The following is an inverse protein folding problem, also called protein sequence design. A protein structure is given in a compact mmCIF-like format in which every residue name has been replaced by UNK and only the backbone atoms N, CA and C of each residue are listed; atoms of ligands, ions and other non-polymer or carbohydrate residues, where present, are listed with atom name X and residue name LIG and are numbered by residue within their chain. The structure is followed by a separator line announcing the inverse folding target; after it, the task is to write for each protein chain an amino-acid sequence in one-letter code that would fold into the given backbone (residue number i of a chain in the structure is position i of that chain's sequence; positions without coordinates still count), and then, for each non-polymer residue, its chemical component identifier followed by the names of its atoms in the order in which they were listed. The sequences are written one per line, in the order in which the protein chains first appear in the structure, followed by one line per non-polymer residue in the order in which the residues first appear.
data_IF_966106317316
#
_entry.id   IF_966106317316
#
_cell.length_a   1.000
_cell.length_b   1.000
_cell.length_c   1.000
_cell.angle_alpha   90.00
_cell.angle_beta   90.00
_cell.angle_gamma   90.00
#
_symmetry.space_group_name_H-M   'P 1'
#
loop_
_entity.id
_entity.type
_entity.pdbx_description
1 polymer ?
#
# COMPACT_ATOMS: atom_id res chain seq x y z
N UNK A 1 26.85 4.83 20.53
CA UNK A 1 25.90 4.57 19.33
C UNK A 1 26.27 5.37 17.72
N UNK A 2 26.12 5.07 17.15
CA UNK A 2 26.25 6.13 15.65
C UNK A 2 25.04 7.00 15.58
N UNK A 3 25.32 8.32 15.71
CA UNK A 3 24.58 9.35 15.33
C UNK A 3 24.08 8.97 14.45
N UNK A 4 22.70 9.20 13.91
CA UNK A 4 21.88 8.95 13.11
C UNK A 4 22.29 9.70 12.16
N UNK A 5 22.35 8.76 10.62
CA UNK A 5 23.31 9.88 9.68
C UNK A 5 22.71 10.57 8.61
N UNK A 6 21.02 10.17 8.75
CA UNK A 6 20.20 11.45 8.09
C UNK A 6 19.30 12.14 9.82
N UNK A 7 19.16 13.42 9.34
CA UNK A 7 18.45 14.23 10.36
C UNK A 7 17.26 14.90 9.82
N UNK A 8 16.16 14.85 10.31
CA UNK A 8 14.98 15.68 10.59
C UNK A 8 14.72 16.64 11.14
N UNK A 9 14.32 17.83 10.56
CA UNK A 9 14.13 19.09 11.07
C UNK A 9 12.88 19.66 11.98
N UNK A 10 11.88 17.83 11.97
CA UNK A 10 10.68 17.64 12.99
C UNK A 10 11.16 17.31 14.19
N UNK A 11 10.65 17.56 15.22
CA UNK A 11 10.59 17.15 16.32
C UNK A 11 10.45 15.85 16.53
N UNK A 12 11.41 15.12 17.44
CA UNK A 12 11.62 13.57 17.95
C UNK A 12 10.22 12.96 17.68
N UNK A 13 9.56 13.52 18.79
CA UNK A 13 7.97 12.44 19.15
C UNK A 13 7.45 12.67 17.42
N UNK A 14 7.10 14.09 16.59
CA UNK A 14 6.02 14.11 15.53
C UNK A 14 7.20 12.50 14.37
N UNK A 15 8.31 12.73 14.36
CA UNK A 15 8.97 12.22 13.39
C UNK A 15 9.13 10.74 13.83
N UNK A 16 8.79 10.36 15.24
CA UNK A 16 8.76 8.26 15.39
C UNK A 16 7.84 8.63 15.83
N UNK A 17 6.33 9.16 15.12
CA UNK A 17 4.94 8.85 15.25
C UNK A 17 4.88 8.81 13.63
N UNK A 18 5.27 9.70 12.98
CA UNK A 18 5.15 9.72 11.69
C UNK A 18 6.23 8.46 10.53
N UNK A 19 6.89 8.31 11.60
CA UNK A 19 7.72 7.27 11.02
C UNK A 19 7.02 5.75 10.74
N UNK A 20 6.63 5.85 12.25
CA UNK A 20 5.61 4.30 12.36
C UNK A 20 4.41 4.36 11.30
N UNK A 21 3.59 5.57 11.00
CA UNK A 21 2.51 5.36 10.09
C UNK A 21 3.16 5.07 8.82
N UNK A 22 4.61 5.28 8.35
CA UNK A 22 4.90 5.46 7.02
C UNK A 22 5.63 3.69 6.92
N UNK A 23 5.87 3.35 8.02
CA UNK A 23 6.43 1.78 8.04
C UNK A 23 5.33 1.07 7.85
N UNK A 24 4.50 1.41 8.42
CA UNK A 24 2.87 0.61 8.76
C UNK A 24 2.27 0.74 7.04
N UNK A 25 2.23 1.85 6.38
CA UNK A 25 2.21 1.78 5.36
C UNK A 25 2.65 1.36 4.13
N UNK A 26 4.20 1.28 4.05
CA UNK A 26 4.93 0.59 3.29
C UNK A 26 4.70 -0.96 3.17
N UNK A 27 4.78 -1.63 4.21
CA UNK A 27 4.63 -3.30 4.44
C UNK A 27 3.14 -2.93 3.42
N UNK A 28 1.54 -2.45 4.23
CA UNK A 28 0.88 -2.97 3.16
C UNK A 28 0.77 -2.65 1.74
N UNK A 29 1.33 -1.32 0.96
CA UNK A 29 1.75 -1.47 0.05
C UNK A 29 2.85 -2.37 -0.78
N UNK A 30 3.48 -2.98 -0.31
CA UNK A 30 4.00 -3.83 -1.08
C UNK A 30 3.44 -5.16 -1.20
N UNK A 31 3.22 -5.57 -0.12
CA UNK A 31 2.12 -6.64 0.67
C UNK A 31 0.68 -6.76 -0.74
N UNK A 32 0.37 -5.40 -1.11
CA UNK A 32 -0.55 -5.25 -2.16
C UNK A 32 -0.11 -5.65 -3.84
N UNK A 33 0.99 -4.95 -3.41
CA UNK A 33 1.97 -5.30 -4.87
C UNK A 33 2.06 -7.16 -4.68
N UNK A 34 2.47 -7.91 -4.01
CA UNK A 34 2.99 -9.08 -4.14
C UNK A 34 1.43 -10.03 -4.17
N UNK A 35 0.38 -9.27 -3.55
CA UNK A 35 -1.07 -9.80 -3.82
C UNK A 35 -1.27 -9.79 -5.41
N UNK A 36 -0.91 -8.76 -5.87
CA UNK A 36 -1.68 -8.52 -7.06
C UNK A 36 -0.61 -9.09 -8.15
N UNK A 37 0.26 -9.68 -7.87
CA UNK A 37 1.22 -10.78 -8.78
C UNK A 37 0.67 -11.66 -8.82
N UNK A 38 0.58 -12.27 -7.23
CA UNK A 38 -0.15 -13.78 -6.99
C UNK A 38 -1.38 -13.80 -7.81
N UNK A 39 -2.17 -12.86 -8.00
CA UNK A 39 -3.34 -12.54 -8.67
C UNK A 39 -2.95 -12.69 -10.47
N UNK A 40 -2.03 -12.12 -10.90
CA UNK A 40 -2.04 -11.90 -12.00
C UNK A 40 -1.46 -12.91 -13.01
N UNK A 41 -0.97 -14.17 -12.31
CA UNK A 41 -0.50 -15.46 -12.92
C UNK A 41 -1.38 -16.28 -12.36
N UNK A 42 -2.17 -16.12 -11.80
CA UNK A 42 -3.23 -17.03 -11.46
C UNK A 42 -4.90 -17.37 -11.62
N UNK A 43 -4.97 -15.94 -12.42
CA UNK A 43 -6.60 -15.66 -12.73
C UNK A 43 -6.33 -16.45 -14.35
N UNK A 44 -7.61 -16.85 -14.32
CA UNK A 44 -8.52 -17.90 -15.43
C UNK A 44 -9.61 -17.21 -15.28
N UNK A 45 -10.47 -17.83 -16.85
CA UNK A 45 -11.85 -17.35 -16.84
C UNK A 45 -12.15 -16.66 -18.60
N UNK A 46 -13.21 -16.02 -18.27
CA UNK A 46 -13.56 -15.39 -19.66
C UNK A 46 -12.89 -14.26 -19.94
N UNK A 47 -13.02 -13.33 -18.80
CA UNK A 47 -12.26 -12.17 -18.79
C UNK A 47 -10.85 -12.09 -18.47
N UNK A 48 -9.99 -13.11 -18.46
CA UNK A 48 -9.13 -12.93 -17.80
C UNK A 48 -7.79 -12.11 -18.50
N UNK A 49 -7.54 -11.93 -19.96
CA UNK A 49 -6.95 -11.22 -20.70
C UNK A 49 -7.34 -9.54 -19.56
N UNK A 50 -8.11 -9.13 -19.81
CA UNK A 50 -8.56 -7.43 -18.75
C UNK A 50 -8.05 -7.60 -17.42
N UNK A 51 -8.52 -8.83 -16.79
CA UNK A 51 -8.46 -8.83 -15.16
C UNK A 51 -6.74 -8.75 -15.42
N UNK A 52 -6.16 -9.48 -15.90
CA UNK A 52 -4.61 -9.92 -16.00
C UNK A 52 -3.72 -8.49 -16.13
N UNK A 53 -4.17 -7.70 -17.05
CA UNK A 53 -3.51 -6.24 -17.04
C UNK A 53 -3.79 -5.08 -16.55
N UNK A 54 -4.97 -5.39 -16.02
CA UNK A 54 -5.43 -4.40 -15.08
C UNK A 54 -4.51 -4.90 -13.32
N UNK A 55 -4.46 -5.96 -13.05
CA UNK A 55 -3.62 -6.56 -12.12
C UNK A 55 -2.09 -5.60 -12.25
N UNK A 56 -1.44 -5.20 -13.57
CA UNK A 56 -0.16 -4.92 -13.52
C UNK A 56 -0.38 -3.41 -13.18
N UNK A 57 -1.37 -2.84 -13.77
CA UNK A 57 -1.49 -1.43 -13.15
C UNK A 57 -1.76 -0.72 -11.73
N UNK A 58 -2.20 -2.54 -11.26
CA UNK A 58 -2.40 -2.05 -9.72
C UNK A 58 -1.13 -2.28 -8.53
N UNK A 59 -0.42 -3.31 -9.36
CA UNK A 59 1.08 -3.56 -9.53
C UNK A 59 1.88 -2.52 -9.08
N UNK A 60 1.78 -1.91 -10.54
CA UNK A 60 2.83 -0.42 -10.87
C UNK A 60 2.23 0.55 -9.51
N UNK A 61 1.00 0.80 -9.48
CA UNK A 61 0.70 2.14 -8.24
C UNK A 61 1.10 1.66 -6.93
N UNK A 62 0.85 0.08 -6.02
CA UNK A 62 1.15 0.01 -5.32
C UNK A 62 2.82 -0.15 -5.15
N UNK A 63 3.64 -0.48 -6.02
CA UNK A 63 4.93 -0.04 -6.03
C UNK A 63 5.38 1.26 -5.93
N UNK A 64 4.99 1.85 -6.72
CA UNK A 64 5.55 3.19 -7.05
C UNK A 64 5.39 4.53 -5.45
N UNK A 65 3.72 3.78 -5.22
CA UNK A 65 3.15 4.52 -3.75
C UNK A 65 4.78 3.86 -2.48
N UNK A 66 5.03 2.54 -2.54
CA UNK A 66 5.68 1.87 -1.57
C UNK A 66 7.36 2.48 -1.86
N UNK A 67 7.77 3.02 -3.04
CA UNK A 67 8.42 3.63 -3.21
C UNK A 67 8.90 4.47 -2.10
N UNK A 68 7.35 5.74 -2.84
CA UNK A 68 7.29 7.20 -2.58
C UNK A 68 7.40 7.11 -1.08
N UNK A 69 6.63 6.51 -0.07
CA UNK A 69 6.32 6.23 1.66
C UNK A 69 7.63 5.95 2.37
N UNK A 70 8.31 4.85 1.14
CA UNK A 70 10.10 4.57 1.66
C UNK A 70 11.03 5.63 2.02
N UNK A 71 10.81 6.58 0.49
CA UNK A 71 11.76 7.33 0.82
C UNK A 71 11.39 8.60 1.56
N UNK A 72 10.13 9.15 1.61
CA UNK A 72 9.50 9.72 2.77
C UNK A 72 10.26 9.43 4.35
N UNK A 73 9.73 8.18 5.05
CA UNK A 73 10.62 7.76 6.07
C UNK A 73 12.13 7.78 5.67
N UNK A 74 12.79 7.86 5.09
CA UNK A 74 14.22 8.00 4.73
C UNK A 74 14.99 9.30 5.14
N UNK A 75 13.76 10.45 4.20
CA UNK A 75 14.55 11.50 4.37
C UNK A 75 13.79 12.26 5.57
N UNK A 76 13.04 11.89 6.44
CA UNK A 76 12.62 11.88 8.19
C UNK A 76 13.92 11.64 8.86
N UNK A 77 14.70 10.70 8.24
CA UNK A 77 15.73 9.94 9.24
C UNK A 77 15.30 8.81 10.03
N UNK A 78 14.24 8.23 9.12
CA UNK A 78 13.70 7.14 9.74
C UNK A 78 13.64 5.55 9.10
N UNK A 79 14.63 4.72 9.39
CA UNK A 79 14.90 3.83 8.39
C UNK A 79 13.71 3.34 7.70
N UNK A 80 13.53 3.12 6.84
CA UNK A 80 12.09 2.15 6.36
C UNK A 80 12.82 0.28 6.20
N UNK A 81 11.42 -0.41 6.44
CA UNK A 81 12.24 -1.85 6.60
C UNK A 81 10.95 -2.34 5.90
N UNK A 82 11.44 -2.89 4.66
CA UNK A 82 10.48 -3.59 3.43
C UNK A 82 11.08 -5.17 3.32
N UNK A 83 11.83 -5.61 4.06
CA UNK A 83 12.03 -6.80 4.11
C UNK A 83 10.84 -7.90 4.08
N UNK A 84 10.51 -9.24 3.25
CA UNK A 84 9.75 -9.91 3.44
C UNK A 84 9.45 -10.73 4.79
N UNK A 85 10.19 -10.57 5.55
CA UNK A 85 9.44 -10.97 6.79
C UNK A 85 8.86 -10.15 7.78
N UNK A 86 9.37 -8.81 7.49
CA UNK A 86 8.26 -7.92 8.53
C UNK A 86 6.93 -7.74 7.86
N UNK A 87 7.04 -7.61 6.66
CA UNK A 87 5.81 -7.56 5.45
C UNK A 87 4.62 -8.84 6.28
N UNK A 88 5.00 -10.25 6.28
CA UNK A 88 4.44 -11.03 6.50
C UNK A 88 4.33 -10.69 8.14
N UNK A 89 4.99 -10.69 8.97
CA UNK A 89 4.39 -10.13 10.36
C UNK A 89 3.74 -9.07 10.43
N UNK A 90 3.56 -8.13 9.60
CA UNK A 90 2.74 -6.46 9.75
C UNK A 90 1.84 -6.33 8.86
N UNK A 91 1.56 -6.77 7.46
CA UNK A 91 0.84 -6.18 6.61
C UNK A 91 -0.71 -6.27 7.52
N UNK A 92 -1.63 -5.26 7.22
CA UNK A 92 -3.07 -5.48 7.38
C UNK A 92 -3.95 -5.82 6.49
N UNK A 93 -3.36 -6.14 5.18
CA UNK A 93 -3.67 -6.14 3.98
C UNK A 93 -4.88 -7.49 3.73
N UNK A 94 -5.93 -7.67 3.42
CA UNK A 94 -6.22 -9.19 3.47
C UNK A 94 -5.45 -10.23 2.57
N UNK A 95 -5.11 -11.43 3.04
CA UNK A 95 -4.80 -12.17 2.13
C UNK A 95 -5.45 -12.57 0.84
N UNK A 96 -4.95 -13.29 -0.07
CA UNK A 96 -5.80 -13.84 -1.32
C UNK A 96 -5.72 -15.38 -1.46
N UNK A 97 -6.34 -16.14 -1.88
CA UNK A 97 -6.65 -18.12 -1.74
C UNK A 97 -5.10 -18.15 -3.18
N UNK A 98 -4.32 -19.09 -2.82
CA UNK A 98 -3.47 -19.50 -3.67
C UNK A 98 -4.05 -20.29 -5.13
N UNK A 99 -3.31 -20.31 -5.91
CA UNK A 99 -3.73 -21.60 -7.22
C UNK A 99 -4.82 -20.90 -7.78
N UNK A 100 -5.14 -21.70 -9.00
CA UNK A 100 -6.09 -21.06 -9.76
C UNK A 100 -7.18 -20.29 -9.22
N UNK A 101 -7.73 -19.19 -9.65
CA UNK A 101 -8.93 -18.16 -9.98
C UNK A 101 -9.76 -18.06 -10.81
N UNK A 102 -10.78 -17.89 -10.47
CA UNK A 102 -11.93 -17.25 -11.58
C UNK A 102 -11.53 -15.50 -11.40
N UNK A 103 -12.21 -14.74 -12.58
CA UNK A 103 -12.02 -13.57 -12.34
C UNK A 103 -12.71 -12.71 -11.72
N UNK A 104 -14.16 -13.15 -11.32
CA UNK A 104 -14.93 -12.85 -10.39
C UNK A 104 -14.51 -12.97 -8.82
N UNK A 105 -13.75 -13.84 -8.54
CA UNK A 105 -12.85 -14.37 -7.23
C UNK A 105 -12.07 -13.61 -7.16
N UNK A 106 -11.15 -12.99 -7.90
CA UNK A 106 -9.89 -11.90 -8.16
C UNK A 106 -10.50 -10.41 -8.31
N UNK A 107 -11.60 -9.96 -8.45
CA UNK A 107 -12.52 -9.28 -8.49
C UNK A 107 -13.03 -8.66 -7.34
N UNK A 108 -13.63 -9.36 -6.64
CA UNK A 108 -13.93 -9.25 -5.62
C UNK A 108 -13.00 -9.54 -4.56
N UNK A 109 -11.74 -10.13 -3.91
CA UNK A 109 -10.45 -10.30 -3.20
C UNK A 109 -9.53 -9.14 -3.58
N UNK A 110 -9.74 -8.07 -4.46
CA UNK A 110 -8.97 -7.32 -4.77
C UNK A 110 -9.44 -6.15 -4.53
N UNK A 111 -10.96 -5.81 -4.73
CA UNK A 111 -12.17 -4.90 -4.03
C UNK A 111 -12.07 -4.73 -2.44
N UNK A 112 -12.06 -6.18 -2.35
CA UNK A 112 -11.81 -5.56 -0.70
C UNK A 112 -10.26 -5.55 0.24
N UNK A 113 -9.50 -5.92 -0.32
CA UNK A 113 -8.18 -5.66 -0.30
C UNK A 113 -7.84 -4.06 -0.31
N UNK A 114 -8.18 -3.59 -1.66
CA UNK A 114 -8.06 -2.10 -1.99
C UNK A 114 -9.17 -1.02 -0.82
N UNK A 115 -10.73 -1.96 -0.45
CA UNK A 115 -10.92 -0.61 0.89
C UNK A 115 -10.74 -1.25 2.34
N UNK A 116 -9.99 -2.72 2.37
CA UNK A 116 -9.09 -2.32 3.60
C UNK A 116 -8.22 -1.28 3.58
N UNK A 117 -7.24 -1.55 2.97
CA UNK A 117 -5.93 -0.49 2.82
C UNK A 117 -6.44 0.99 2.60
N UNK A 118 -7.68 1.85 1.64
CA UNK A 118 -8.26 2.55 1.93
C UNK A 118 -8.56 3.13 3.41
N UNK A 119 -9.49 2.44 4.06
CA UNK A 119 -10.12 2.54 5.23
C UNK A 119 -8.48 3.12 6.36
N UNK A 120 -7.76 2.31 6.41
CA UNK A 120 -6.09 2.05 6.85
C UNK A 120 -5.56 3.78 6.45
N UNK A 121 -5.41 3.85 5.51
CA UNK A 121 -5.14 5.05 4.77
C UNK A 121 -5.33 6.56 5.22
N UNK A 122 -6.98 6.24 5.44
CA UNK A 122 -7.47 7.62 5.68
C UNK A 122 -7.75 7.75 7.50
N UNK A 123 -7.52 6.27 7.83
CA UNK A 123 -6.89 6.52 9.48
C UNK A 123 -5.79 7.36 9.73
N UNK A 124 -4.52 6.59 8.65
CA UNK A 124 -3.05 7.90 8.76
C UNK A 124 -3.14 9.21 8.23
N UNK A 125 -4.24 9.63 7.56
CA UNK A 125 -3.71 10.91 7.15
C UNK A 125 -4.26 11.39 7.92
N UNK A 126 -5.18 11.14 8.67
CA UNK A 126 -5.64 11.62 10.07
C UNK A 126 -4.78 12.35 11.06
N UNK A 127 -4.19 10.87 11.16
CA UNK A 127 -3.08 10.79 12.38
C UNK A 127 -1.78 11.85 11.87
N UNK A 128 -1.69 11.77 10.72
CA UNK A 128 -0.14 13.15 9.74
C UNK A 128 -0.64 14.77 10.17
N UNK A 129 -2.12 14.78 10.34
CA UNK A 129 -2.50 16.29 10.07
C UNK A 129 -1.80 17.29 11.09
N UNK A 130 -1.33 16.61 12.14
CA UNK A 130 -0.46 17.48 12.91
C UNK A 130 1.28 17.49 12.96
N UNK A 131 1.15 16.15 13.22
CA UNK A 131 2.64 16.38 12.93
C UNK A 131 3.55 16.36 11.82
N UNK A 132 3.16 16.15 10.73
CA UNK A 132 3.66 16.33 9.17
C UNK A 132 2.70 16.67 8.15
N UNK A 133 2.49 17.61 8.04
CA UNK A 133 1.42 17.99 6.52
C UNK A 133 1.91 17.46 5.60
N UNK A 134 3.14 17.43 5.42
CA UNK A 134 4.09 17.01 3.92
C UNK A 134 3.49 15.62 3.78
N UNK A 135 4.07 14.97 5.06
CA UNK A 135 3.11 13.28 4.78
C UNK A 135 1.87 13.09 4.63
N UNK A 136 1.37 13.96 5.46
CA UNK A 136 -0.11 13.99 5.11
C UNK A 136 -0.98 14.52 3.67
N UNK A 137 -0.12 14.95 2.82
CA UNK A 137 -0.09 15.37 1.59
C UNK A 137 0.06 13.73 0.54
N UNK A 138 1.45 13.54 0.92
CA UNK A 138 1.41 12.25 0.55
C UNK A 138 1.12 11.08 0.17
N UNK A 139 0.22 10.90 1.53
CA UNK A 139 -1.15 9.92 2.06
C UNK A 139 -1.98 10.11 1.50
N UNK A 140 -2.72 11.16 1.18
CA UNK A 140 -3.97 12.22 0.20
C UNK A 140 -3.28 11.55 -0.86
N UNK A 141 -2.53 12.02 -1.58
CA UNK A 141 -2.39 11.26 -2.86
C UNK A 141 -2.57 10.16 -3.23
N UNK A 142 -1.82 9.03 -2.47
CA UNK A 142 -1.92 7.77 -2.60
C UNK A 142 -3.30 7.47 -2.48
N UNK A 143 -3.50 7.59 -1.94
CA UNK A 143 -5.52 7.33 -1.01
C UNK A 143 -6.10 7.57 -2.31
N UNK A 144 -6.24 8.35 -3.01
CA UNK A 144 -6.86 9.40 -4.39
C UNK A 144 -6.86 8.25 -4.85
N UNK A 145 -5.27 7.61 -5.74
CA UNK A 145 -5.35 6.85 -6.67
C UNK A 145 -5.85 5.66 -6.21
N UNK A 146 -5.41 5.01 -5.32
CA UNK A 146 -6.49 3.35 -4.50
C UNK A 146 -7.63 3.83 -4.37
N UNK A 147 -8.68 4.40 -4.36
CA UNK A 147 -9.85 5.24 -4.17
C UNK A 147 -9.87 4.74 -5.82
N UNK A 148 -9.08 5.45 -6.76
CA UNK A 148 -9.94 5.62 -8.17
C UNK A 148 -9.85 3.83 -8.57
N UNK A 149 -8.43 3.48 -8.14
CA UNK A 149 -8.39 1.76 -8.65
C UNK A 149 -9.63 0.73 -8.11
N UNK A 150 -9.53 1.17 -6.58
CA UNK A 150 -10.62 0.64 -6.06
C UNK A 150 -12.25 0.19 -6.41
N UNK A 151 -12.34 1.78 -7.17
CA UNK A 151 -14.05 2.17 -8.16
C UNK A 151 -13.92 1.30 -9.35
N UNK A 152 -12.63 0.86 -10.53
CA UNK A 152 -12.60 0.53 -11.49
C UNK A 152 -12.71 -1.03 -11.31
N UNK A 153 -12.26 -1.34 -10.14
CA UNK A 153 -12.22 -2.83 -9.56
C UNK A 153 -13.78 -3.42 -9.00
N UNK A 154 -14.11 -2.81 -8.29
CA UNK A 154 -15.71 -2.38 -8.07
C UNK A 154 -16.55 -2.26 -9.31
N UNK A 155 -16.86 -1.86 -10.02
CA UNK A 155 -17.43 -1.90 -11.50
C UNK A 155 -17.82 -2.84 -12.28
N UNK A 156 -16.60 -3.62 -12.16
CA UNK A 156 -16.84 -5.28 -13.09
C UNK A 156 -17.51 -6.15 -12.30
N UNK A 157 -18.26 -5.59 -10.93
CA UNK A 157 -19.06 -6.77 -10.60
C UNK A 157 -20.70 -5.92 -10.19
N UNK A 158 -20.73 -5.01 -10.88
CA UNK A 158 -22.25 -3.86 -10.79
C UNK A 158 -23.17 -4.79 -11.68
#
# INVERSE_FOLDING_TARGET
MAKNPITSPLADADRDAVGAILQATLVDLVDLSLIGKQAHWNVIGKNFRSVHLQLDELVVLARNAADQVAERAAALGVTPNGTAKTIAESSGVPEIETGWLKEDQVVSSITNSLASLISRMRGRIDETDKPDLVTQDLLIGITQELEQAHWMWQAQSA
#
